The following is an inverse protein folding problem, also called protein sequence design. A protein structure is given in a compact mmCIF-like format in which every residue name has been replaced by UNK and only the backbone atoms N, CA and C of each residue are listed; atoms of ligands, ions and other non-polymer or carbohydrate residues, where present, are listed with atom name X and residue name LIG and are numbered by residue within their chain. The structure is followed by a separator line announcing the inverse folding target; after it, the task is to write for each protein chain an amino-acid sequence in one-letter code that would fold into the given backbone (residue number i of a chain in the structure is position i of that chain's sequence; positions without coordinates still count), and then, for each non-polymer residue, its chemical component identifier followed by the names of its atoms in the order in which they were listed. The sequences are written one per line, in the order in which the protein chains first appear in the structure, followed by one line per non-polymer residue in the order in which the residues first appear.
data_IF_372828641445
#
_entry.id   IF_372828641445
#
_cell.length_a   1.000
_cell.length_b   1.000
_cell.length_c   1.000
_cell.angle_alpha   90.00
_cell.angle_beta   90.00
_cell.angle_gamma   90.00
#
_symmetry.space_group_name_H-M   'P 1'
#
loop_
_entity.id
_entity.type
_entity.pdbx_description
1 polymer ?
#
# COMPACT_ATOMS: atom_id res chain seq x y z
N UNK A 1 1.12 83.75 -21.26
CA UNK A 1 1.89 82.73 -21.74
C UNK A 1 2.75 81.89 -21.11
N UNK A 2 2.38 81.41 -19.90
CA UNK A 2 3.60 80.84 -19.21
C UNK A 2 3.24 79.20 -18.88
N UNK A 3 2.37 78.74 -19.13
CA UNK A 3 1.53 77.88 -18.82
C UNK A 3 1.43 76.26 -19.69
N UNK A 4 2.51 76.39 -20.03
CA UNK A 4 2.24 75.22 -20.98
C UNK A 4 3.44 74.23 -21.14
N UNK A 5 4.73 74.97 -20.24
CA UNK A 5 6.28 74.30 -20.69
C UNK A 5 5.60 73.09 -19.29
N UNK A 6 4.84 73.23 -18.39
CA UNK A 6 5.18 72.29 -17.15
C UNK A 6 4.35 70.96 -17.34
N UNK A 7 3.78 70.45 -18.40
CA UNK A 7 2.85 69.20 -18.66
C UNK A 7 3.70 68.49 -19.19
N UNK A 8 4.55 68.74 -19.97
CA UNK A 8 5.84 68.11 -20.80
C UNK A 8 6.52 66.82 -20.09
N UNK A 9 7.11 68.20 -19.26
CA UNK A 9 8.32 67.23 -18.21
C UNK A 9 7.68 66.79 -16.93
N UNK A 10 6.42 66.28 -17.12
CA UNK A 10 5.76 65.67 -16.02
C UNK A 10 5.25 64.51 -17.19
N UNK A 11 5.24 64.22 -18.37
CA UNK A 11 4.77 62.90 -19.26
C UNK A 11 6.28 62.53 -18.95
N UNK A 12 7.52 63.17 -19.36
CA UNK A 12 8.56 62.53 -19.59
C UNK A 12 8.92 61.46 -17.96
N UNK A 13 8.68 62.08 -17.15
CA UNK A 13 8.57 61.43 -15.74
C UNK A 13 7.73 60.42 -15.62
N UNK A 14 6.82 60.53 -16.01
CA UNK A 14 5.95 59.44 -15.88
C UNK A 14 6.46 58.62 -16.77
N UNK A 15 6.97 58.34 -18.02
CA UNK A 15 7.30 57.68 -18.89
C UNK A 15 8.74 56.78 -18.12
N UNK A 16 9.88 57.09 -17.68
CA UNK A 16 10.95 57.02 -17.08
C UNK A 16 10.47 56.03 -15.69
N UNK A 17 9.75 56.27 -15.10
CA UNK A 17 9.35 55.66 -13.91
C UNK A 17 8.74 54.19 -14.37
N UNK A 18 8.03 54.14 -15.52
CA UNK A 18 7.22 53.57 -15.92
C UNK A 18 8.07 52.42 -16.70
N UNK A 19 9.22 53.25 -17.43
CA UNK A 19 10.10 51.90 -17.96
C UNK A 19 11.25 51.38 -16.76
N UNK A 20 11.94 52.15 -15.66
CA UNK A 20 12.65 51.70 -14.61
C UNK A 20 11.71 50.82 -13.55
N UNK A 21 10.14 50.44 -13.47
CA UNK A 21 9.59 49.57 -12.88
C UNK A 21 9.70 48.73 -13.79
N UNK A 22 9.34 48.35 -15.06
CA UNK A 22 9.52 47.19 -16.25
C UNK A 22 11.07 46.54 -16.23
N UNK A 23 11.38 47.44 -16.03
CA UNK A 23 13.09 47.14 -15.96
C UNK A 23 13.54 46.16 -14.52
N UNK A 24 13.19 46.59 -13.47
CA UNK A 24 13.33 46.00 -12.01
C UNK A 24 12.51 44.83 -12.18
N UNK A 25 11.47 44.59 -12.57
CA UNK A 25 10.41 43.67 -12.15
C UNK A 25 10.48 42.35 -13.51
N UNK A 26 10.82 42.85 -14.28
CA UNK A 26 11.48 41.80 -15.34
C UNK A 26 12.49 40.52 -14.79
N UNK A 27 13.69 41.41 -14.33
CA UNK A 27 14.65 40.43 -14.22
C UNK A 27 14.84 39.58 -13.06
N UNK A 28 13.54 40.50 -11.61
CA UNK A 28 13.36 39.82 -10.52
C UNK A 28 12.58 38.14 -10.54
N UNK A 29 11.60 38.29 -11.91
CA UNK A 29 11.07 37.61 -12.09
C UNK A 29 11.38 36.10 -12.73
N UNK A 30 12.59 36.97 -14.20
CA UNK A 30 13.15 35.68 -14.82
C UNK A 30 14.19 34.67 -13.67
N UNK A 31 14.43 35.52 -12.89
CA UNK A 31 15.49 34.50 -11.73
C UNK A 31 14.55 33.96 -11.01
N UNK A 32 13.56 34.29 -10.34
CA UNK A 32 12.52 33.54 -9.83
C UNK A 32 12.15 32.46 -9.77
N UNK A 33 11.77 32.50 -11.44
CA UNK A 33 11.37 31.28 -12.55
C UNK A 33 12.55 30.49 -12.87
N UNK A 34 13.87 30.82 -12.87
CA UNK A 34 14.91 29.94 -13.13
C UNK A 34 15.53 29.10 -12.09
N UNK A 35 15.25 29.92 -10.64
CA UNK A 35 15.53 29.35 -9.36
C UNK A 35 14.87 28.27 -9.11
N UNK A 36 13.34 28.39 -9.43
CA UNK A 36 12.62 27.45 -9.31
C UNK A 36 12.22 26.42 -10.40
N UNK A 37 12.79 26.66 -11.06
CA UNK A 37 13.09 25.72 -12.42
C UNK A 37 13.95 24.64 -11.97
N UNK A 38 15.31 24.98 -11.65
CA UNK A 38 16.38 24.59 -11.36
C UNK A 38 16.46 23.39 -10.19
N UNK A 39 15.45 23.99 -9.13
CA UNK A 39 15.07 22.95 -7.81
C UNK A 39 14.04 21.93 -8.43
N UNK A 40 13.39 22.43 -9.22
CA UNK A 40 12.33 21.04 -9.28
C UNK A 40 13.46 19.93 -10.65
N UNK A 41 14.21 20.46 -11.26
CA UNK A 41 14.72 19.69 -12.14
C UNK A 41 15.90 18.96 -10.94
N UNK A 42 16.37 19.44 -10.18
CA UNK A 42 17.13 18.67 -9.42
C UNK A 42 16.25 17.74 -8.47
N UNK A 43 15.15 18.19 -7.86
CA UNK A 43 14.39 17.28 -7.58
C UNK A 43 13.88 16.27 -8.13
N UNK A 44 13.70 16.58 -9.65
CA UNK A 44 13.61 15.49 -10.37
C UNK A 44 14.32 14.42 -11.00
N UNK A 45 15.69 14.48 -11.05
CA UNK A 45 17.50 14.43 -11.00
C UNK A 45 17.05 13.15 -9.47
N UNK A 46 16.86 13.73 -8.62
CA UNK A 46 16.93 13.05 -7.31
C UNK A 46 16.04 11.94 -7.00
N UNK A 47 14.79 12.01 -7.52
CA UNK A 47 13.23 10.91 -7.75
C UNK A 47 14.21 10.01 -8.84
N UNK A 48 14.74 10.20 -9.93
CA UNK A 48 14.96 9.32 -10.47
C UNK A 48 16.20 8.80 -10.21
N UNK A 49 17.58 9.14 -9.89
CA UNK A 49 18.39 8.69 -8.83
C UNK A 49 18.19 7.58 -8.18
N UNK A 50 16.89 7.92 -7.28
CA UNK A 50 16.80 6.80 -6.43
C UNK A 50 15.54 5.90 -7.05
N UNK A 51 15.20 6.23 -8.08
CA UNK A 51 14.34 4.92 -8.68
C UNK A 51 15.32 4.04 -9.55
N UNK A 52 16.15 4.20 -10.39
CA UNK A 52 17.60 3.54 -10.55
C UNK A 52 18.45 2.84 -9.90
N UNK A 53 18.58 3.69 -8.34
CA UNK A 53 18.91 2.53 -7.60
C UNK A 53 18.21 1.54 -7.16
N UNK A 54 17.00 1.49 -6.83
CA UNK A 54 15.90 0.41 -6.52
C UNK A 54 15.99 -0.31 -7.86
N UNK A 55 15.95 -0.20 -8.55
CA UNK A 55 15.74 -1.28 -10.15
C UNK A 55 17.13 -2.44 -10.26
N UNK A 56 18.20 -0.99 -9.87
CA UNK A 56 19.81 -2.03 -9.75
C UNK A 56 19.33 -3.16 -8.94
N UNK A 57 19.17 -2.55 -7.35
CA UNK A 57 19.01 -3.84 -6.44
C UNK A 57 17.90 -4.72 -6.55
N UNK A 58 16.69 -4.68 -7.48
CA UNK A 58 15.57 -5.43 -7.49
C UNK A 58 16.32 -6.29 -8.99
N UNK A 59 17.29 -5.83 -9.87
CA UNK A 59 18.14 -6.50 -10.73
C UNK A 59 18.91 -7.88 -10.37
N UNK A 60 19.89 -7.12 -9.68
CA UNK A 60 20.72 -8.02 -8.47
C UNK A 60 20.21 -9.00 -7.61
N UNK A 61 18.86 -9.05 -7.40
CA UNK A 61 18.21 -9.79 -6.64
C UNK A 61 17.17 -10.61 -6.94
N UNK A 62 16.81 -10.14 -8.37
CA UNK A 62 15.85 -11.17 -8.92
C UNK A 62 15.23 -12.49 -8.65
N UNK A 63 16.71 -13.30 -8.37
CA UNK A 63 17.06 -14.32 -8.30
C UNK A 63 16.95 -14.59 -6.48
N UNK A 64 17.02 -13.98 -5.52
CA UNK A 64 17.04 -14.49 -3.92
C UNK A 64 16.22 -14.81 -3.79
N UNK A 65 15.73 -15.87 -2.77
CA UNK A 65 14.63 -16.17 -2.21
C UNK A 65 14.20 -15.16 -1.78
N UNK A 66 14.98 -14.51 -0.49
CA UNK A 66 14.86 -13.68 0.66
C UNK A 66 13.75 -12.28 0.10
N UNK A 67 15.04 -12.19 -1.36
CA UNK A 67 14.18 -10.77 -2.02
C UNK A 67 12.29 -10.99 -2.64
N UNK A 68 12.09 -12.30 -3.46
CA UNK A 68 11.17 -12.80 -3.82
C UNK A 68 10.18 -12.92 -3.04
N UNK A 69 9.83 -13.28 -2.05
CA UNK A 69 9.70 -13.41 -0.33
C UNK A 69 9.37 -11.85 0.34
N UNK A 70 9.94 -11.08 0.17
CA UNK A 70 10.01 -9.56 0.93
C UNK A 70 9.17 -8.92 0.54
N UNK A 71 9.31 -9.11 -1.28
CA UNK A 71 8.70 -8.86 -2.35
C UNK A 71 7.14 -8.51 -2.52
N UNK A 72 7.22 -9.54 -2.26
CA UNK A 72 5.57 -10.26 -2.61
C UNK A 72 4.90 -9.71 -0.71
N UNK A 73 5.58 -10.16 0.29
CA UNK A 73 5.22 -9.07 1.45
C UNK A 73 4.34 -8.24 1.26
N UNK A 74 5.72 -7.12 0.73
CA UNK A 74 5.93 -5.82 0.88
C UNK A 74 4.23 -5.21 -0.14
N UNK A 75 4.04 -6.53 -1.27
CA UNK A 75 2.77 -6.01 -1.82
C UNK A 75 1.54 -6.60 -1.13
N UNK A 76 1.59 -7.32 -0.51
CA UNK A 76 0.40 -8.22 0.69
C UNK A 76 -0.03 -6.84 1.35
N UNK A 77 1.11 -6.09 1.81
CA UNK A 77 0.79 -5.18 3.28
C UNK A 77 0.49 -4.22 2.57
N UNK A 78 0.90 -4.00 1.44
CA UNK A 78 0.55 -2.20 0.53
C UNK A 78 -1.30 -2.52 0.19
N UNK A 79 -1.82 -3.73 -0.03
CA UNK A 79 -3.10 -3.51 -0.35
C UNK A 79 -3.74 -4.09 0.23
N UNK A 80 -3.38 -5.04 1.75
CA UNK A 80 -4.29 -4.93 2.63
C UNK A 80 -4.35 -3.50 3.42
N UNK A 81 -3.65 -2.42 3.57
CA UNK A 81 -3.18 -0.93 3.97
C UNK A 81 -4.21 -0.13 2.92
N UNK A 82 -4.53 -0.41 1.66
CA UNK A 82 -5.28 0.06 1.01
C UNK A 82 -6.64 -0.38 0.75
N UNK A 83 -6.82 -1.65 1.07
CA UNK A 83 -8.21 -2.24 1.80
C UNK A 83 -9.04 -2.00 3.31
N UNK A 84 -8.05 -2.03 3.86
CA UNK A 84 -8.43 -1.08 5.38
C UNK A 84 -8.58 0.54 5.05
N UNK A 85 -7.94 1.30 4.35
CA UNK A 85 -8.19 2.64 4.18
C UNK A 85 -9.42 2.96 3.42
N UNK A 86 -9.62 2.05 2.25
CA UNK A 86 -10.82 1.93 1.88
C UNK A 86 -12.06 1.51 2.88
N UNK A 87 -12.29 0.91 3.67
CA UNK A 87 -13.25 0.22 4.89
C UNK A 87 -13.40 1.25 5.44
N UNK A 88 -12.24 1.79 6.42
CA UNK A 88 -12.70 3.19 7.23
C UNK A 88 -12.89 4.30 6.38
N UNK A 89 -12.74 4.79 4.92
CA UNK A 89 -13.39 5.63 4.48
C UNK A 89 -15.16 5.08 4.17
N UNK A 90 -15.42 4.11 3.74
CA UNK A 90 -16.52 3.77 3.63
C UNK A 90 -17.74 3.82 5.04
N UNK A 91 -17.03 3.10 6.33
CA UNK A 91 -17.51 3.35 7.52
C UNK A 91 -17.71 4.98 8.00
N UNK A 92 -17.10 5.57 7.73
CA UNK A 92 -16.72 7.17 8.10
C UNK A 92 -18.13 7.70 7.58
N UNK A 93 -18.27 7.48 6.80
CA UNK A 93 -19.29 8.04 5.40
C UNK A 93 -20.22 6.92 4.89
N UNK A 94 -20.85 6.06 6.35
CA UNK A 94 -21.75 5.41 5.85
C UNK A 94 -23.32 6.01 6.03
N UNK A 95 -23.72 7.47 6.90
CA UNK A 95 -24.83 7.93 6.58
C UNK A 95 -24.50 9.03 5.76
N UNK A 96 -23.27 9.46 5.04
CA UNK A 96 -23.51 10.45 4.51
C UNK A 96 -24.01 10.30 2.99
N UNK A 97 -23.13 8.98 2.43
CA UNK A 97 -22.71 8.58 1.13
C UNK A 97 -24.19 7.57 0.80
N UNK A 98 -24.38 7.55 -0.45
CA UNK A 98 -25.41 7.39 -1.05
C UNK A 98 -25.01 5.55 -1.31
N UNK A 99 -26.08 4.69 -1.24
CA UNK A 99 -25.91 3.44 -0.93
C UNK A 99 -25.26 2.38 -2.05
N UNK A 100 -25.07 3.58 -3.12
CA UNK A 100 -24.41 2.90 -4.43
C UNK A 100 -22.91 3.58 -4.39
N UNK A 101 -22.74 4.50 -3.92
CA UNK A 101 -21.21 4.59 -2.93
C UNK A 101 -20.70 3.70 -2.80
N UNK A 102 -21.87 3.24 -1.40
CA UNK A 102 -20.80 2.23 -0.21
C UNK A 102 -20.96 0.77 -0.82
N UNK A 103 -21.81 0.83 -2.36
CA UNK A 103 -21.75 -0.31 -3.06
C UNK A 103 -20.54 -0.73 -3.79
N UNK A 104 -20.26 0.31 -4.39
CA UNK A 104 -18.84 0.43 -4.84
C UNK A 104 -17.16 0.66 -3.80
N UNK A 105 -17.78 0.92 -2.81
CA UNK A 105 -16.40 0.65 -1.89
C UNK A 105 -16.39 -0.56 -1.17
N UNK A 106 -17.36 -1.20 -1.47
CA UNK A 106 -17.58 -3.15 -0.86
C UNK A 106 -16.51 -3.66 -2.22
N UNK A 107 -17.07 -3.20 -3.10
CA UNK A 107 -16.51 -4.37 -4.82
C UNK A 107 -14.94 -4.23 -4.71
N UNK A 108 -14.54 -2.67 -4.55
CA UNK A 108 -13.51 -2.37 -4.13
C UNK A 108 -12.33 -3.12 -2.87
N UNK A 109 -13.20 -3.20 -2.13
CA UNK A 109 -12.68 -4.26 -0.81
C UNK A 109 -12.57 -5.46 -1.49
N UNK A 110 -13.75 -6.15 -2.17
CA UNK A 110 -13.80 -7.52 -2.44
C UNK A 110 -12.46 -7.76 -3.44
N UNK A 111 -12.24 -6.71 -4.28
CA UNK A 111 -11.30 -6.89 -5.33
C UNK A 111 -9.70 -6.65 -4.40
N UNK A 112 -9.26 -5.74 -3.81
CA UNK A 112 -8.10 -5.99 -2.79
C UNK A 112 -8.38 -7.29 -2.15
N UNK A 113 -8.95 -7.81 -1.61
CA UNK A 113 -9.46 -9.41 -1.28
C UNK A 113 -8.43 -10.03 -1.89
N UNK A 114 -9.22 -10.62 -2.92
CA UNK A 114 -9.09 -11.41 -4.44
C UNK A 114 -7.44 -11.20 -4.44
N UNK A 115 -6.55 -10.02 -5.08
CA UNK A 115 -5.67 -9.90 -5.17
C UNK A 115 -4.73 -9.77 -4.12
N UNK A 116 -5.04 -10.04 -2.05
CA UNK A 116 -4.08 -10.55 -1.58
C UNK A 116 -4.33 -11.82 -1.28
N UNK A 117 -5.62 -13.13 -1.52
CA UNK A 117 -5.48 -14.11 -1.78
C UNK A 117 -4.58 -15.05 -2.90
N UNK A 118 -4.56 -14.38 -4.10
CA UNK A 118 -3.74 -14.68 -5.24
C UNK A 118 -2.32 -14.63 -4.65
N UNK A 119 -2.21 -13.14 -4.29
CA UNK A 119 -0.34 -13.40 -3.89
C UNK A 119 0.33 -14.07 -2.38
N UNK A 120 -0.64 -14.85 -1.77
CA UNK A 120 -0.62 -15.80 -0.70
C UNK A 120 -0.19 -17.18 -1.35
N UNK A 121 -1.28 -17.50 -2.67
CA UNK A 121 -0.89 -18.57 -3.59
C UNK A 121 0.30 -18.66 -4.15
N UNK A 122 0.68 -17.48 -4.80
CA UNK A 122 2.63 -16.75 -5.38
C UNK A 122 3.37 -17.35 -3.90
N UNK A 123 2.82 -16.82 -2.80
CA UNK A 123 4.02 -17.04 -1.57
C UNK A 123 3.99 -18.64 -1.79
N UNK A 124 3.25 -19.91 -1.50
CA UNK A 124 3.25 -21.38 -1.26
C UNK A 124 3.81 -22.06 -2.81
N UNK A 125 4.30 -20.84 -3.69
CA UNK A 125 4.65 -21.14 -5.12
C UNK A 125 6.25 -20.98 -5.21
N UNK A 126 6.74 -19.97 -4.67
CA UNK A 126 7.65 -19.78 -3.97
C UNK A 126 8.01 -20.50 -2.90
N UNK A 127 7.58 -20.66 -1.86
CA UNK A 127 8.28 -22.14 -0.68
C UNK A 127 9.01 -23.68 -1.62
N UNK A 128 7.61 -23.84 -2.78
CA UNK A 128 8.07 -24.83 -3.33
C UNK A 128 9.23 -24.90 -4.03
N UNK A 129 9.41 -23.56 -4.98
CA UNK A 129 10.59 -23.29 -5.85
C UNK A 129 11.50 -23.44 -4.77
N UNK A 130 11.74 -22.82 -3.70
CA UNK A 130 13.20 -22.31 -2.68
C UNK A 130 13.04 -23.81 -2.08
N UNK A 131 12.37 -24.69 -1.41
CA UNK A 131 12.02 -25.65 -0.99
C UNK A 131 11.90 -25.21 0.75
N UNK A 132 11.59 -24.01 0.90
CA UNK A 132 11.83 -23.47 2.69
C UNK A 132 10.39 -23.40 2.57
N UNK A 133 10.17 -23.62 4.19
CA UNK A 133 8.81 -23.44 4.54
C UNK A 133 8.55 -21.94 5.62
N UNK A 134 7.87 -21.23 4.98
CA UNK A 134 7.82 -19.99 5.64
C UNK A 134 6.47 -19.97 6.64
N UNK A 135 6.65 -20.25 7.80
CA UNK A 135 5.33 -19.84 9.14
C UNK A 135 5.50 -18.35 9.56
N UNK A 136 4.62 -17.92 8.94
CA UNK A 136 4.33 -16.26 9.30
C UNK A 136 5.12 -15.65 10.65
N UNK A 137 5.64 -16.34 11.82
CA UNK A 137 6.10 -16.32 13.26
C UNK A 137 7.68 -16.35 12.79
N UNK A 138 8.14 -17.08 11.86
CA UNK A 138 9.90 -17.09 11.16
C UNK A 138 10.12 -16.28 10.43
N UNK A 139 10.49 -15.16 11.40
CA UNK A 139 12.05 -14.12 10.94
C UNK A 139 13.09 -14.74 9.89
N UNK A 140 12.60 -14.22 8.55
CA UNK A 140 13.40 -15.04 7.29
C UNK A 140 15.12 -14.53 7.74
N UNK A 141 15.36 -14.47 8.65
CA UNK A 141 17.25 -15.18 8.58
C UNK A 141 17.77 -15.70 7.21
N UNK A 142 18.28 -15.04 6.37
CA UNK A 142 19.18 -15.52 5.89
C UNK A 142 19.83 -16.45 6.00
N UNK A 143 20.04 -17.79 6.76
CA UNK A 143 20.69 -18.70 6.92
C UNK A 143 22.17 -18.60 5.69
N UNK A 144 23.28 -17.94 5.77
CA UNK A 144 24.21 -17.96 5.51
C UNK A 144 24.10 -19.84 4.69
N UNK A 145 24.83 -19.74 3.16
CA UNK A 145 25.03 -21.14 2.73
C UNK A 145 26.17 -22.03 4.08
N UNK A 146 27.05 -21.11 3.79
CA UNK A 146 27.43 -21.37 5.48
C UNK A 146 27.40 -21.89 6.91
N UNK A 147 26.12 -21.86 7.38
CA UNK A 147 25.27 -21.66 8.86
C UNK A 147 24.33 -23.66 7.89
N UNK A 148 23.79 -22.86 6.76
CA UNK A 148 23.10 -24.33 6.54
C UNK A 148 24.08 -25.83 6.09
N UNK A 149 25.20 -25.04 6.08
CA UNK A 149 26.68 -26.18 5.59
C UNK A 149 27.03 -26.74 7.02
N UNK A 150 27.18 -25.62 7.84
CA UNK A 150 27.34 -26.36 9.58
C UNK A 150 26.46 -26.95 10.01
N UNK A 151 25.06 -27.05 9.84
CA UNK A 151 24.44 -27.48 10.52
C UNK A 151 24.35 -28.99 10.02
N UNK A 152 24.30 -29.07 8.14
CA UNK A 152 24.57 -30.10 7.55
C UNK A 152 25.24 -31.04 8.36
N UNK A 153 26.55 -30.82 8.65
CA UNK A 153 27.55 -31.08 9.17
C UNK A 153 27.51 -31.34 10.50
N UNK A 154 26.85 -30.72 11.73
CA UNK A 154 26.39 -31.36 13.18
C UNK A 154 25.79 -32.42 12.76
N UNK A 155 24.83 -32.42 11.82
CA UNK A 155 23.79 -33.65 12.01
C UNK A 155 24.69 -34.79 11.77
N UNK A 156 25.67 -34.39 10.94
CA UNK A 156 26.53 -36.07 10.28
C UNK A 156 27.37 -36.16 11.59
N UNK A 157 27.78 -35.59 12.18
CA UNK A 157 28.62 -35.79 13.41
C UNK A 157 27.97 -36.34 14.09
N UNK A 158 26.52 -35.93 14.91
CA UNK A 158 25.64 -36.80 15.82
C UNK A 158 25.64 -38.06 15.33
N UNK A 159 24.76 -38.36 13.94
CA UNK A 159 24.10 -39.82 13.68
C UNK A 159 26.00 -40.53 13.64
N UNK A 160 27.27 -40.01 13.64
CA UNK A 160 28.20 -41.31 13.25
C UNK A 160 28.81 -41.32 15.20
N UNK A 161 27.98 -40.16 16.00
CA UNK A 161 28.38 -40.71 17.10
C UNK A 161 27.43 -41.77 17.68
N UNK A 162 26.30 -42.05 17.23
CA UNK A 162 25.36 -42.72 17.72
C UNK A 162 25.20 -44.41 17.17
N UNK A 163 26.08 -44.38 16.33
CA UNK A 163 26.30 -45.87 15.99
C UNK A 163 27.52 -46.42 16.94
N UNK A 164 27.82 -45.84 17.91
CA UNK A 164 29.09 -47.20 18.79
C UNK A 164 28.62 -46.50 20.17
N UNK A 165 27.23 -47.35 20.30
CA UNK A 165 27.11 -47.82 21.99
C UNK A 165 26.02 -48.31 22.54
N UNK A 166 25.56 -49.06 22.03
CA UNK A 166 24.24 -49.81 23.34
C UNK A 166 25.22 -51.32 23.48
N UNK A 167 26.06 -51.43 24.55
CA UNK A 167 26.10 -52.38 25.31
C UNK A 167 24.80 -52.68 25.67
N UNK A 168 24.56 -53.71 26.20
CA UNK A 168 22.93 -54.28 26.84
C UNK A 168 23.62 -54.10 28.26
N UNK A 169 22.71 -52.99 28.79
CA UNK A 169 22.21 -52.69 30.36
C UNK A 169 21.50 -53.08 30.50
N UNK A 170 21.06 -54.72 31.16
CA UNK A 170 19.83 -54.73 31.63
C UNK A 170 19.68 -54.13 33.50
N UNK A 171 18.98 -52.48 33.15
CA UNK A 171 18.79 -52.31 34.15
C UNK A 171 17.40 -51.77 34.34
N UNK A 172 16.84 -52.83 35.25
CA UNK A 172 14.95 -52.93 35.86
C UNK A 172 14.89 -52.03 37.13
N UNK A 173 14.65 -50.91 37.16
CA UNK A 173 14.08 -49.73 37.74
C UNK A 173 12.76 -49.33 37.23
N UNK A 174 12.07 -49.56 38.41
CA UNK A 174 10.61 -49.30 38.69
C UNK A 174 10.82 -47.73 39.61
N UNK A 175 10.11 -46.62 38.54
CA UNK A 175 9.75 -45.60 39.36
C UNK A 175 8.91 -44.69 38.79
N UNK A 176 7.87 -44.94 39.51
CA UNK A 176 6.66 -44.38 39.78
C UNK A 176 6.05 -42.81 40.07
N UNK A 177 5.72 -41.97 39.48
CA UNK A 177 6.14 -40.23 39.88
C UNK A 177 5.14 -39.97 39.15
N UNK A 178 3.43 -39.53 39.63
CA UNK A 178 2.69 -38.37 39.61
C UNK A 178 3.00 -37.28 40.27
N UNK A 179 2.63 -36.30 38.90
CA UNK A 179 2.96 -34.94 39.21
C UNK A 179 1.97 -34.47 38.21
N UNK A 180 0.92 -34.04 39.16
CA UNK A 180 -0.34 -32.88 38.43
C UNK A 180 0.00 -31.74 39.38
N UNK A 181 0.03 -30.09 37.92
CA UNK A 181 0.04 -29.14 38.47
C UNK A 181 -0.68 -28.60 37.31
N UNK A 182 -1.52 -27.79 37.09
CA UNK A 182 -2.34 -27.00 37.82
C UNK A 182 -1.94 -25.85 37.72
N UNK A 183 -2.34 -24.50 36.72
CA UNK A 183 -2.55 -23.31 36.79
C UNK A 183 -3.46 -22.65 36.35
N UNK A 184 -4.67 -22.30 37.01
CA UNK A 184 -5.47 -21.56 36.77
C UNK A 184 -5.14 -19.81 36.57
N UNK A 185 -5.26 -19.54 35.66
CA UNK A 185 -5.38 -17.64 35.69
C UNK A 185 -6.46 -17.13 34.75
N UNK A 186 -7.69 -16.67 35.35
CA UNK A 186 -7.81 -15.31 35.65
C UNK A 186 -7.52 -13.78 34.78
N UNK A 187 -8.12 -13.42 34.02
CA UNK A 187 -8.74 -12.84 34.49
C UNK A 187 -8.91 -11.15 34.59
N UNK A 188 -9.23 -10.26 33.69
CA UNK A 188 -9.06 -9.16 33.38
C UNK A 188 -10.17 -8.07 32.43
N UNK A 189 -11.23 -7.82 33.26
CA UNK A 189 -12.18 -7.05 32.55
C UNK A 189 -11.66 -5.20 32.79
N UNK A 190 -11.19 -4.81 31.82
CA UNK A 190 -10.99 -3.28 31.36
C UNK A 190 -11.97 -2.65 30.76
N UNK A 191 -11.88 -1.60 31.81
CA UNK A 191 -12.33 -0.77 31.87
C UNK A 191 -12.85 0.64 31.07
N UNK A 192 -13.82 1.04 31.00
CA UNK A 192 -14.68 2.05 29.90
C UNK A 192 -13.89 3.50 29.95
N UNK A 193 -13.25 4.14 28.64
CA UNK A 193 -12.89 5.19 28.58
C UNK A 193 -13.80 5.68 28.26
N UNK A 194 -14.21 6.84 28.91
CA UNK A 194 -14.97 8.01 27.98
C UNK A 194 -14.55 8.99 27.19
N UNK A 195 -14.53 8.37 26.17
CA UNK A 195 -14.01 9.87 25.07
C UNK A 195 -14.51 11.19 25.44
N UNK A 196 -13.74 12.11 25.58
CA UNK A 196 -14.00 13.59 26.04
C UNK A 196 -13.75 14.51 25.07
N UNK A 197 -13.75 14.15 23.41
CA UNK A 197 -14.19 14.78 22.35
C UNK A 197 -15.67 14.79 21.73
N UNK A 198 -16.37 15.98 22.15
CA UNK A 198 -17.64 15.89 21.42
C UNK A 198 -17.25 16.51 20.32
N UNK A 199 -17.75 15.28 19.02
CA UNK A 199 -17.93 16.09 17.68
C UNK A 199 -18.65 16.71 17.38
N UNK A 200 -18.24 17.94 17.09
CA UNK A 200 -19.12 18.77 16.39
C UNK A 200 -20.04 18.77 15.26
N UNK A 201 -21.40 17.75 15.23
CA UNK A 201 -21.77 17.59 14.44
C UNK A 201 -22.52 18.56 13.19
N UNK A 202 -22.39 18.24 12.02
CA UNK A 202 -22.32 19.37 10.96
C UNK A 202 -23.62 19.23 11.07
N UNK A 203 -24.39 20.46 11.29
CA UNK A 203 -25.20 20.94 11.18
C UNK A 203 -26.06 20.60 9.36
N UNK A 204 -26.81 19.75 9.40
CA UNK A 204 -27.75 19.00 8.23
C UNK A 204 -28.04 20.14 7.23
N UNK A 205 -27.28 20.45 6.19
CA UNK A 205 -27.64 22.03 4.68
C UNK A 205 -29.44 21.69 5.08
N UNK A 206 -29.50 22.64 4.68
CA UNK A 206 -31.29 22.99 4.47
C UNK A 206 -31.75 22.17 3.85
N UNK A 207 -33.16 21.91 3.49
CA UNK A 207 -33.65 21.20 2.53
C UNK A 207 -33.86 22.34 1.42
N UNK A 208 -32.89 21.41 0.26
CA UNK A 208 -33.22 21.72 -1.10
C UNK A 208 -35.16 21.95 -1.46
N UNK A 209 -35.33 22.36 -1.96
CA UNK A 209 -36.66 22.60 -3.04
C UNK A 209 -37.43 21.45 -3.58
N UNK A 210 -38.55 20.99 -3.44
CA UNK A 210 -38.57 19.71 -3.58
C UNK A 210 -38.64 19.11 -4.93
N UNK A 211 -38.56 20.05 -5.96
CA UNK A 211 -38.26 19.98 -7.61
C UNK A 211 -36.85 19.47 -7.38
N UNK A 212 -35.97 20.06 -6.78
CA UNK A 212 -34.39 19.25 -6.88
C UNK A 212 -34.54 18.25 -6.18
N UNK A 213 -34.99 17.17 -5.12
CA UNK A 213 -34.68 16.33 -4.74
C UNK A 213 -35.51 15.30 -5.77
N UNK A 214 -36.58 15.49 -6.40
CA UNK A 214 -37.38 14.60 -7.54
C UNK A 214 -36.19 14.58 -9.00
N UNK A 215 -36.07 15.99 -9.01
CA UNK A 215 -34.65 15.28 -10.64
C UNK A 215 -33.68 14.61 -10.15
N UNK A 216 -32.75 14.64 -8.69
CA UNK A 216 -32.03 14.09 -8.50
C UNK A 216 -32.36 12.81 -8.33
N UNK A 217 -33.68 12.20 -7.37
CA UNK A 217 -33.85 10.87 -7.42
C UNK A 217 -34.19 10.73 -8.92
N UNK A 218 -34.67 10.99 -9.96
CA UNK A 218 -34.75 10.57 -11.56
C UNK A 218 -33.46 10.27 -11.92
N UNK A 219 -32.61 11.05 -11.88
CA UNK A 219 -30.89 11.03 -12.10
C UNK A 219 -30.53 9.41 -11.35
N UNK A 220 -30.78 9.51 -10.31
CA UNK A 220 -30.24 8.16 -9.76
C UNK A 220 -30.99 6.72 -9.81
N UNK A 221 -32.25 6.83 -10.55
CA UNK A 221 -32.68 5.63 -10.65
C UNK A 221 -32.71 5.35 -12.48
N UNK A 222 -31.99 5.88 -13.03
CA UNK A 222 -31.70 6.07 -14.30
C UNK A 222 -30.02 5.55 -14.35
N UNK A 223 -29.04 6.21 -13.51
CA UNK A 223 -27.68 5.43 -13.71
C UNK A 223 -27.98 4.42 -13.02
N UNK A 224 -29.20 3.59 -12.04
CA UNK A 224 -29.17 2.08 -11.53
C UNK A 224 -29.44 1.30 -12.44
N UNK A 225 -30.56 1.72 -13.12
CA UNK A 225 -31.17 0.74 -13.76
C UNK A 225 -29.62 0.71 -14.93
N UNK A 226 -29.17 1.43 -15.28
CA UNK A 226 -27.87 1.27 -16.22
C UNK A 226 -26.76 0.77 -15.53
N UNK A 227 -26.74 0.68 -14.70
CA UNK A 227 -25.60 -0.09 -13.97
C UNK A 227 -26.08 -1.67 -13.60
N UNK A 228 -26.81 -1.85 -12.82
CA UNK A 228 -27.95 -3.03 -12.96
C UNK A 228 -27.99 -4.02 -14.52
N UNK A 229 -28.64 -3.09 -15.32
CA UNK A 229 -28.09 -3.80 -17.04
C UNK A 229 -26.89 -4.02 -17.29
N UNK A 230 -26.20 -3.05 -17.23
CA UNK A 230 -24.56 -3.27 -17.85
C UNK A 230 -24.06 -4.70 -16.81
N UNK A 231 -24.47 -4.58 -15.45
CA UNK A 231 -23.85 -5.68 -14.64
C UNK A 231 -24.88 -7.45 -15.11
N UNK A 232 -26.10 -7.48 -15.53
CA UNK A 232 -27.11 -8.30 -15.62
C UNK A 232 -26.74 -8.77 -16.75
N UNK A 233 -26.11 -7.68 -17.94
CA UNK A 233 -26.01 -8.65 -19.45
C UNK A 233 -24.66 -8.23 -19.49
N UNK A 234 -24.03 -9.01 -18.85
CA UNK A 234 -22.58 -8.89 -19.62
C UNK A 234 -22.32 -8.80 -20.89
N UNK A 235 -22.36 -7.95 -21.08
CA UNK A 235 -21.88 -7.59 -22.73
C UNK A 235 -20.78 -8.67 -23.25
N UNK A 236 -21.01 -9.55 -24.19
CA UNK A 236 -20.28 -10.69 -24.88
C UNK A 236 -18.93 -10.26 -25.38
N UNK A 237 -18.26 -8.73 -25.21
CA UNK A 237 -17.30 -8.23 -25.52
C UNK A 237 -16.22 -9.35 -24.00
N UNK A 238 -15.39 -9.98 -24.53
CA UNK A 238 -14.40 -10.45 -23.27
C UNK A 238 -14.15 -9.52 -22.52
N UNK A 239 -14.40 -9.52 -21.49
CA UNK A 239 -13.26 -8.94 -20.30
C UNK A 239 -12.23 -8.84 -20.57
N UNK A 240 -11.66 -7.60 -20.61
CA UNK A 240 -9.84 -7.77 -19.98
C UNK A 240 -9.76 -8.59 -19.25
N UNK A 241 -8.78 -9.58 -18.77
CA UNK A 241 -8.60 -10.02 -17.91
C UNK A 241 -8.52 -8.62 -16.52
N UNK A 242 -8.77 -8.90 -15.42
CA UNK A 242 -8.44 -7.63 -14.75
C UNK A 242 -7.14 -7.28 -14.47
N UNK A 243 -6.15 -8.06 -15.14
CA UNK A 243 -4.83 -8.41 -14.88
C UNK A 243 -4.05 -7.96 -16.49
N UNK A 244 -3.53 -6.68 -16.36
CA UNK A 244 -2.97 -5.98 -17.88
C UNK A 244 -1.48 -6.60 -17.49
N UNK A 245 -1.09 -7.69 -16.93
CA UNK A 245 0.07 -7.91 -16.69
C UNK A 245 0.64 -9.37 -17.24
N UNK A 246 1.21 -9.84 -18.44
CA UNK A 246 1.83 -10.31 -18.66
C UNK A 246 3.15 -10.31 -17.41
N UNK A 247 3.27 -10.80 -16.09
CA UNK A 247 4.17 -10.48 -15.68
C UNK A 247 5.25 -11.42 -15.96
N UNK A 248 6.41 -11.02 -16.20
CA UNK A 248 7.84 -11.64 -16.95
C UNK A 248 8.04 -13.11 -15.89
N UNK A 249 7.02 -13.51 -15.17
CA UNK A 249 6.78 -14.52 -14.53
C UNK A 249 6.39 -15.69 -15.42
N UNK A 250 5.89 -15.69 -16.16
CA UNK A 250 5.29 -16.96 -16.74
C UNK A 250 5.96 -17.94 -16.34
N UNK A 251 5.27 -18.73 -15.22
CA UNK A 251 5.51 -19.80 -14.71
C UNK A 251 4.95 -21.24 -15.77
N UNK A 252 6.02 -21.34 -16.49
CA UNK A 252 5.69 -22.52 -17.62
C UNK A 252 4.84 -23.36 -17.14
N UNK A 253 3.71 -23.88 -17.03
CA UNK A 253 2.86 -25.16 -16.45
C UNK A 253 3.17 -25.75 -16.98
N UNK A 254 4.33 -26.80 -17.50
CA UNK A 254 4.13 -27.95 -17.85
C UNK A 254 2.91 -29.10 -16.69
N UNK A 255 2.02 -28.97 -17.37
CA UNK A 255 0.81 -30.15 -16.68
C UNK A 255 1.40 -30.98 -17.89
#
# INVERSE_FOLDING_TARGET
MAGHQNNTLLKSLWGLTLLLMIYWKIPCTLSLNYRLTSMLNACVQSSYRVIDSVEFIKQDNINTAAYEIGYLNFIIMDKYRKMVDKYNSSSINKYRNYVMENLLFLEDIELYYFEIDHLRGMLHELERKYNITTDFDTIYYEKTKLEIEREKYAKYLDTANQGKGKGKGKGKGKGKGKGKGGIDGAGEDGDGGSDPFGEVRPTPPMPKSDKEKKKRLRMYKHNFDLYVYNKLNPTTTPKPSPWPIEYGWEIDYHW
#
